data_IF_246677392204
#
_entry.id   IF_246677392204
#
_cell.length_a   1.000
_cell.length_b   1.000
_cell.length_c   1.000
_cell.angle_alpha   90.00
_cell.angle_beta   90.00
_cell.angle_gamma   90.00
#
_symmetry.space_group_name_H-M   'P 1'
#
loop_
_entity.id
_entity.type
_entity.pdbx_description
1 polymer ?
#
# COMPACT_ATOMS: atom_id res chain seq x y z
N UNK A 1 -5.65 0.48 -13.39
CA UNK A 1 -4.98 -1.10 -12.13
C UNK A 1 -6.13 -2.29 -12.66
N UNK A 2 -7.06 -2.42 -12.24
CA UNK A 2 -7.65 -3.08 -12.99
C UNK A 2 -8.16 -3.42 -14.30
N UNK A 3 -7.71 -2.76 -15.40
CA UNK A 3 -7.42 -3.08 -16.72
C UNK A 3 -6.12 -4.21 -16.92
N UNK A 4 -5.37 -4.21 -16.18
CA UNK A 4 -4.01 -4.82 -16.00
C UNK A 4 -4.12 -6.29 -15.48
N UNK A 5 -5.64 -6.31 -14.24
CA UNK A 5 -5.83 -7.29 -13.56
C UNK A 5 -6.88 -8.04 -14.23
N UNK A 6 -7.73 -7.58 -15.42
CA UNK A 6 -8.51 -8.01 -15.94
C UNK A 6 -8.07 -8.56 -17.30
N UNK A 7 -6.61 -8.07 -17.92
CA UNK A 7 -6.46 -8.41 -19.68
C UNK A 7 -7.00 -7.44 -20.23
N UNK A 8 -8.23 -7.14 -20.39
CA UNK A 8 -8.38 -5.49 -21.09
C UNK A 8 -7.27 -4.82 -21.61
N UNK A 9 -6.16 -4.71 -21.10
CA UNK A 9 -4.92 -4.08 -21.31
C UNK A 9 -4.10 -4.71 -21.61
N UNK A 10 -2.99 -5.42 -22.76
CA UNK A 10 -2.15 -6.16 -22.80
C UNK A 10 -0.87 -6.14 -21.97
N UNK A 11 -1.25 -6.90 -20.39
CA UNK A 11 0.04 -6.77 -19.72
C UNK A 11 0.48 -8.22 -19.64
N UNK A 12 0.36 -9.13 -20.39
CA UNK A 12 0.85 -10.29 -19.69
C UNK A 12 2.25 -10.39 -19.74
N UNK A 13 3.11 -9.72 -20.07
CA UNK A 13 4.45 -8.97 -20.08
C UNK A 13 4.70 -8.53 -18.44
N UNK A 14 3.69 -8.08 -18.13
CA UNK A 14 4.25 -7.11 -16.83
C UNK A 14 3.91 -7.86 -15.97
N UNK A 15 4.91 -7.43 -14.66
CA UNK A 15 4.67 -7.86 -13.45
C UNK A 15 4.98 -6.73 -12.45
N UNK A 16 4.57 -6.68 -11.30
CA UNK A 16 4.61 -5.80 -10.49
C UNK A 16 4.78 -6.26 -9.30
N UNK A 17 6.00 -5.96 -8.61
CA UNK A 17 6.17 -6.56 -7.12
C UNK A 17 6.06 -5.09 -5.94
N UNK A 18 5.31 -5.38 -5.46
CA UNK A 18 5.24 -4.34 -4.32
C UNK A 18 6.54 -5.27 -2.68
N UNK A 19 6.76 -4.10 -2.70
CA UNK A 19 7.92 -3.97 -2.38
C UNK A 19 7.64 -2.80 -0.51
N UNK A 20 7.22 -3.53 0.37
CA UNK A 20 7.05 -2.30 1.58
C UNK A 20 7.78 -2.51 2.84
N UNK A 21 8.16 -1.35 3.70
CA UNK A 21 8.52 -1.55 4.77
C UNK A 21 8.21 -2.58 5.95
N UNK A 22 8.41 -3.13 6.92
CA UNK A 22 7.55 -3.86 7.91
C UNK A 22 7.24 -2.78 8.63
N UNK A 23 6.15 -3.44 9.49
CA UNK A 23 5.84 -2.43 11.03
C UNK A 23 7.35 -2.45 11.48
N UNK A 24 8.28 -3.23 11.68
CA UNK A 24 9.59 -2.79 12.20
C UNK A 24 10.86 -2.25 11.71
N UNK A 25 11.00 -1.38 10.59
CA UNK A 25 11.43 -0.88 9.92
C UNK A 25 10.97 0.31 9.60
N UNK A 26 10.08 0.76 9.55
CA UNK A 26 9.19 2.36 9.59
C UNK A 26 9.06 2.80 10.95
N UNK A 27 9.00 4.31 10.72
CA UNK A 27 8.55 5.03 12.02
C UNK A 27 7.43 5.20 11.78
N UNK A 28 6.49 5.34 10.30
CA UNK A 28 5.56 5.29 10.17
C UNK A 28 4.15 4.21 9.65
N UNK A 29 4.16 4.13 11.94
CA UNK A 29 3.51 2.47 12.00
C UNK A 29 1.78 2.77 11.83
N UNK A 30 1.55 3.57 12.08
CA UNK A 30 -0.30 3.85 11.72
C UNK A 30 -0.53 3.49 10.35
N UNK A 31 0.48 4.73 9.29
CA UNK A 31 0.39 4.59 8.11
C UNK A 31 0.66 2.25 7.59
N UNK A 32 1.70 2.57 7.78
CA UNK A 32 1.70 0.48 7.53
C UNK A 32 0.69 -0.11 8.19
N UNK A 33 -0.11 -0.16 8.72
CA UNK A 33 -0.89 -0.85 9.60
C UNK A 33 -2.08 -0.78 8.25
N UNK A 34 -2.37 0.63 8.21
CA UNK A 34 -3.38 0.67 7.08
C UNK A 34 -3.12 0.43 5.89
N UNK A 35 -2.04 0.62 5.28
CA UNK A 35 -1.42 -0.39 3.92
C UNK A 35 -1.96 -1.44 4.03
N UNK A 36 -1.30 -2.39 5.20
CA UNK A 36 -1.82 -3.68 4.86
C UNK A 36 -3.71 -4.28 4.66
N UNK A 37 -4.18 -3.30 5.25
CA UNK A 37 -5.96 -3.39 4.92
C UNK A 37 -5.94 -3.41 3.43
N UNK A 38 -5.42 -2.09 2.42
CA UNK A 38 -5.26 -1.60 1.50
C UNK A 38 -4.50 -2.84 0.33
N UNK A 39 -3.65 -3.80 1.09
CA UNK A 39 -3.05 -4.81 0.00
C UNK A 39 -3.84 -5.81 0.67
N UNK A 40 -4.81 -6.66 1.67
CA UNK A 40 -5.21 -7.47 1.53
C UNK A 40 -6.52 -7.88 0.90
N UNK A 41 -7.69 -5.92 0.63
CA UNK A 41 -8.49 -5.48 -0.23
C UNK A 41 -8.06 -6.22 -2.13
N UNK A 42 -6.62 -5.52 -2.03
CA UNK A 42 -6.50 -5.85 -3.36
C UNK A 42 -5.94 -7.10 -3.81
N UNK A 43 -5.13 -8.11 -2.96
CA UNK A 43 -4.94 -9.45 -3.04
C UNK A 43 -6.16 -10.42 -3.23
N UNK A 44 -7.04 -10.01 -1.85
CA UNK A 44 -8.43 -10.86 -2.61
C UNK A 44 -9.23 -10.33 -3.38
N UNK A 45 -9.15 -9.14 -4.22
CA UNK A 45 -9.62 -9.33 -6.06
C UNK A 45 -8.99 -9.96 -6.53
N UNK A 46 -7.65 -9.84 -6.76
CA UNK A 46 -6.68 -10.39 -7.33
C UNK A 46 -6.58 -11.69 -7.37
N UNK A 47 -6.62 -12.53 -6.46
CA UNK A 47 -6.85 -13.87 -6.61
C UNK A 47 -8.38 -14.69 -6.68
N UNK A 48 -9.42 -13.45 -6.86
CA UNK A 48 -10.21 -14.13 -7.30
C UNK A 48 -11.16 -13.27 -9.11
N UNK A 49 -10.17 -12.50 -9.24
CA UNK A 49 -10.21 -12.07 -10.77
C UNK A 49 -10.91 -13.08 -11.95
N UNK A 50 -10.54 -13.95 -12.21
CA UNK A 50 -11.39 -14.92 -12.65
C UNK A 50 -12.51 -15.21 -12.59
N UNK A 51 -13.18 -15.60 -11.09
CA UNK A 51 -14.62 -15.33 -10.77
C UNK A 51 -14.98 -13.90 -10.85
N UNK A 52 -14.29 -13.20 -10.59
CA UNK A 52 -14.99 -11.56 -10.46
C UNK A 52 -15.18 -11.08 -12.02
N UNK A 53 -14.06 -11.18 -13.12
CA UNK A 53 -14.18 -10.64 -14.22
C UNK A 53 -14.74 -11.57 -14.80
N UNK A 54 -14.86 -13.04 -15.16
CA UNK A 54 -15.85 -13.62 -15.68
C UNK A 54 -15.53 -13.57 -16.97
N UNK A 55 -16.26 -13.37 -17.89
CA UNK A 55 -15.81 -13.25 -19.58
C UNK A 55 -14.86 -12.26 -19.95
N UNK A 56 -14.65 -11.22 -19.21
CA UNK A 56 -13.70 -10.11 -19.58
C UNK A 56 -12.31 -10.87 -18.94
N UNK A 57 -12.12 -11.39 -18.04
CA UNK A 57 -11.22 -11.58 -17.47
C UNK A 57 -10.22 -12.82 -18.52
N UNK A 58 -8.95 -12.57 -19.33
CA UNK A 58 -7.89 -12.78 -19.81
C UNK A 58 -6.37 -13.90 -18.95
N UNK A 59 -6.17 -14.41 -18.82
CA UNK A 59 -5.18 -14.66 -18.03
C UNK A 59 -3.89 -14.24 -18.74
N UNK A 60 -3.57 -14.56 -19.76
CA UNK A 60 -2.58 -14.28 -21.01
C UNK A 60 -2.21 -13.28 -21.32
N UNK A 61 -3.32 -12.01 -20.87
CA UNK A 61 -3.01 -10.54 -21.18
C UNK A 61 -3.26 -9.78 -19.52
N UNK A 62 -3.52 -10.88 -18.56
CA UNK A 62 -3.11 -9.96 -17.11
C UNK A 62 -1.90 -10.21 -16.50
N UNK A 63 -1.64 -8.28 -16.41
CA UNK A 63 -0.32 -8.85 -15.08
C UNK A 63 -0.29 -9.46 -14.07
N UNK A 64 0.89 -9.78 -13.67
CA UNK A 64 0.91 -10.86 -12.36
C UNK A 64 1.62 -9.73 -11.48
N UNK A 65 1.07 -10.29 -10.00
CA UNK A 65 1.55 -9.33 -9.07
C UNK A 65 2.31 -9.73 -7.62
N UNK A 66 2.95 -9.43 -7.03
CA UNK A 66 3.60 -9.73 -6.25
C UNK A 66 3.69 -9.23 -4.68
N UNK A 67 3.92 -9.63 -3.69
CA UNK A 67 4.28 -8.74 -2.28
C UNK A 67 5.04 -9.01 -1.26
N UNK A 68 6.21 -8.46 -0.78
CA UNK A 68 7.29 -8.75 -0.12
C UNK A 68 7.25 -7.65 0.65
N UNK A 69 7.93 -7.45 2.43
CA UNK A 69 8.03 -6.89 3.03
C UNK A 69 9.49 -7.13 3.70
N UNK A 70 9.93 -5.42 3.29
CA UNK A 70 11.16 -5.70 3.87
C UNK A 70 11.93 -5.72 5.61
N UNK A 71 11.83 -6.62 5.69
CA UNK A 71 12.62 -7.32 7.65
C UNK A 71 13.69 -6.09 7.77
N UNK A 72 13.37 -6.24 9.25
CA UNK A 72 14.15 -5.63 10.36
C UNK A 72 15.62 -5.96 10.08
N UNK A 73 16.82 -5.35 9.89
CA UNK A 73 18.30 -5.91 9.77
C UNK A 73 18.32 -6.48 10.81
N UNK A 74 19.01 -7.77 10.38
CA UNK A 74 20.07 -8.16 12.24
C UNK A 74 20.80 -7.70 13.04
N UNK A 75 21.23 -6.49 12.22
CA UNK A 75 22.05 -5.56 12.73
C UNK A 75 21.47 -4.36 13.70
N UNK A 76 20.09 -4.73 13.62
CA UNK A 76 19.09 -3.74 14.57
C UNK A 76 19.74 -2.17 13.96
N UNK A 77 19.84 -1.91 12.51
CA UNK A 77 20.16 -0.24 11.92
C UNK A 77 18.58 -0.16 11.82
N UNK A 78 17.92 1.03 12.22
CA UNK A 78 17.29 1.33 11.55
C UNK A 78 17.04 1.88 9.94
N UNK A 79 16.80 1.23 8.97
CA UNK A 79 17.01 1.73 7.94
C UNK A 79 15.37 1.34 6.96
N UNK A 80 14.89 2.25 6.68
CA UNK A 80 13.34 2.26 5.56
C UNK A 80 14.25 2.19 4.65
N UNK A 81 13.05 1.89 3.43
CA UNK A 81 13.00 1.90 2.15
C UNK A 81 12.78 3.02 2.11
N UNK A 82 13.49 4.72 1.45
CA UNK A 82 12.80 5.74 1.06
C UNK A 82 13.72 6.28 0.18
N UNK A 83 14.13 5.94 -0.58
CA UNK A 83 14.60 5.94 -1.92
C UNK A 83 13.31 6.19 -3.26
N UNK A 84 13.58 7.28 -4.07
CA UNK A 84 12.56 7.61 -4.94
C UNK A 84 13.03 7.74 -6.14
N UNK A 85 12.84 6.93 -6.83
CA UNK A 85 13.61 6.58 -8.26
C UNK A 85 12.84 5.72 -9.37
N UNK A 86 12.85 6.07 -10.42
CA UNK A 86 12.24 5.56 -11.59
C UNK A 86 13.50 5.03 -12.26
N UNK A 87 13.59 3.65 -12.75
CA UNK A 87 14.38 3.31 -14.05
C UNK A 87 13.40 3.06 -15.19
N UNK A 88 14.17 3.43 -16.21
CA UNK A 88 13.34 3.34 -17.49
C UNK A 88 14.32 3.01 -18.38
N UNK A 89 14.76 1.48 -18.78
CA UNK A 89 15.96 0.98 -19.25
C UNK A 89 17.00 2.10 -18.77
N UNK A 90 17.81 2.06 -19.37
CA UNK A 90 19.12 2.60 -19.03
C UNK A 90 19.08 4.02 -18.35
N UNK A 91 18.07 4.70 -18.31
CA UNK A 91 17.83 5.93 -17.73
C UNK A 91 17.24 6.01 -16.33
N UNK A 92 17.33 6.74 -15.48
CA UNK A 92 16.87 6.89 -14.22
C UNK A 92 16.53 8.60 -14.15
N UNK A 93 15.45 8.54 -13.26
CA UNK A 93 15.08 9.70 -12.78
C UNK A 93 15.32 9.52 -10.69
N UNK A 94 15.86 10.70 -10.25
CA UNK A 94 15.77 10.70 -8.91
C UNK A 94 15.42 11.86 -8.52
N UNK A 95 14.12 11.69 -7.55
CA UNK A 95 13.32 12.84 -7.24
C UNK A 95 13.02 12.69 -6.26
N UNK A 96 12.01 13.71 -5.70
CA UNK A 96 11.73 13.89 -4.25
C UNK A 96 9.48 12.97 -4.39
N UNK A 97 9.77 12.99 -5.71
CA UNK A 97 7.86 12.40 -5.81
C UNK A 97 7.81 11.05 -5.34
N UNK A 98 6.61 10.78 -4.73
CA UNK A 98 6.57 9.37 -4.14
C UNK A 98 5.38 8.72 -4.85
N UNK A 99 5.23 9.03 -5.96
CA UNK A 99 4.43 8.45 -7.75
C UNK A 99 2.99 8.38 -7.13
N UNK A 100 2.47 9.38 -5.93
CA UNK A 100 0.89 9.03 -5.50
C UNK A 100 0.26 10.31 -6.41
N UNK A 101 -1.20 10.60 -6.36
CA UNK A 101 -1.59 11.72 -6.76
C UNK A 101 -1.53 13.15 -5.82
N UNK A 102 -1.08 13.27 -4.76
CA UNK A 102 -0.79 14.26 -4.22
C UNK A 102 0.46 15.09 -4.58
N UNK A 103 1.53 13.84 -4.65
CA UNK A 103 2.94 14.23 -5.37
C UNK A 103 2.85 14.91 -6.50
N UNK A 104 1.77 14.51 -7.80
CA UNK A 104 1.96 14.92 -9.25
C UNK A 104 0.76 16.25 -9.04
N UNK A 105 -0.28 16.33 -8.14
CA UNK A 105 -1.14 17.43 -7.94
C UNK A 105 -1.09 18.64 -7.34
N UNK A 106 -0.41 18.68 -6.31
CA UNK A 106 -0.27 19.46 -4.58
C UNK A 106 0.87 19.60 -4.02
N UNK A 107 1.95 18.82 -4.61
CA UNK A 107 3.21 19.23 -4.15
C UNK A 107 3.99 19.43 -4.64
N UNK A 108 5.02 20.24 -4.15
CA UNK A 108 6.34 21.26 -5.11
C UNK A 108 7.45 19.95 -5.34
N UNK A 109 7.73 18.83 -5.75
CA UNK A 109 8.50 18.07 -6.02
C UNK A 109 9.84 19.23 -7.25
N UNK A 110 10.72 18.17 -7.17
CA UNK A 110 11.69 18.25 -7.99
C UNK A 110 12.44 16.94 -8.24
N UNK A 111 13.69 17.09 -9.22
CA UNK A 111 13.96 15.64 -9.89
C UNK A 111 15.06 15.50 -10.70
N UNK A 112 16.08 14.75 -10.63
CA UNK A 112 16.97 14.91 -11.72
C UNK A 112 16.85 13.38 -12.37
N UNK A 113 16.85 13.99 -14.13
CA UNK A 113 16.79 12.83 -14.89
C UNK A 113 18.46 12.61 -15.59
N UNK A 114 18.79 11.62 -15.38
CA UNK A 114 20.40 11.15 -15.65
C UNK A 114 20.02 9.61 -16.94
N UNK A 115 20.14 10.75 -18.13
CA UNK A 115 20.33 10.03 -19.34
C UNK A 115 21.60 8.94 -19.54
N UNK A 116 21.24 7.74 -19.92
CA UNK A 116 22.16 6.52 -20.72
C UNK A 116 23.12 6.58 -19.26
N UNK A 117 22.52 6.16 -17.81
CA UNK A 117 22.77 5.39 -16.76
C UNK A 117 23.00 4.41 -16.31
N UNK A 118 23.80 3.54 -17.22
CA UNK A 118 23.40 2.04 -17.41
C UNK A 118 23.96 1.22 -16.52
N UNK A 119 25.34 1.55 -15.55
CA UNK A 119 26.10 0.94 -14.49
C UNK A 119 24.96 1.23 -13.86
N UNK A 120 24.32 2.68 -13.75
CA UNK A 120 23.50 2.42 -12.10
C UNK A 120 22.62 1.93 -11.95
N UNK A 121 21.61 1.76 -13.52
CA UNK A 121 20.36 1.39 -13.62
C UNK A 121 20.49 -0.02 -13.44
N UNK A 122 21.91 -0.88 -13.78
CA UNK A 122 21.77 -2.28 -13.62
C UNK A 122 22.31 -2.52 -12.28
N UNK A 123 23.36 -2.06 -11.60
CA UNK A 123 23.30 -2.27 -10.36
C UNK A 123 22.15 -1.68 -9.14
N UNK A 124 21.70 -0.95 -9.29
CA UNK A 124 20.43 -0.76 -8.34
C UNK A 124 19.73 -1.78 -8.82
N UNK A 125 19.01 -2.00 -10.26
CA UNK A 125 18.35 -3.38 -10.51
C UNK A 125 18.75 -4.38 -9.54
N UNK A 126 20.28 -4.82 -9.67
CA UNK A 126 20.15 -6.04 -9.05
C UNK A 126 20.52 -6.52 -7.85
N UNK A 127 20.75 -5.25 -6.84
CA UNK A 127 20.57 -4.34 -5.65
C UNK A 127 18.90 -5.09 -4.77
N UNK A 128 17.94 -4.71 -5.84
CA UNK A 128 16.99 -4.99 -5.62
C UNK A 128 16.26 -6.12 -5.97
N UNK A 129 16.66 -6.71 -7.11
CA UNK A 129 16.62 -8.31 -7.33
C UNK A 129 17.25 -9.07 -5.92
N UNK A 130 18.70 -8.93 -5.60
CA UNK A 130 19.14 -9.29 -4.41
C UNK A 130 18.35 -9.25 -3.04
N UNK A 131 18.01 -8.31 -2.67
CA UNK A 131 16.63 -7.82 -1.81
C UNK A 131 15.23 -9.09 -1.46
N UNK A 132 15.31 -9.01 -3.17
CA UNK A 132 13.97 -9.89 -3.24
C UNK A 132 13.96 -11.39 -3.30
N UNK A 133 15.49 -11.84 -3.38
CA UNK A 133 15.84 -12.94 -3.16
C UNK A 133 16.13 -13.39 -2.10
N UNK A 134 16.92 -12.63 -0.97
CA UNK A 134 17.19 -13.00 0.20
C UNK A 134 16.05 -13.12 1.21
N UNK A 135 15.88 -13.89 1.54
CA UNK A 135 14.41 -14.72 3.08
C UNK A 135 14.99 -14.19 4.15
N UNK A 136 16.70 -13.81 4.16
CA UNK A 136 16.83 -12.90 5.39
C UNK A 136 16.46 -11.19 5.13
N UNK A 137 16.26 -10.77 4.09
CA UNK A 137 16.14 -9.46 4.75
C UNK A 137 14.47 -9.51 3.86
N UNK A 138 14.46 -9.99 3.01
CA UNK A 138 12.54 -9.44 2.41
C UNK A 138 11.40 -10.78 3.19
N UNK A 139 10.74 -10.87 2.92
CA UNK A 139 9.49 -11.59 3.34
C UNK A 139 8.27 -11.77 2.04
N UNK A 140 8.18 -13.00 0.99
CA UNK A 140 7.08 -13.14 0.03
C UNK A 140 6.17 -13.28 0.81
N UNK A 141 5.21 -12.40 1.02
CA UNK A 141 3.92 -12.48 1.77
C UNK A 141 2.69 -12.92 0.61
N UNK A 142 2.81 -12.63 -0.77
CA UNK A 142 1.82 -13.09 -2.16
C UNK A 142 1.21 -15.08 -1.63
N UNK A 143 2.19 -15.84 -1.49
CA UNK A 143 1.21 -16.94 -0.77
C UNK A 143 0.19 -17.00 0.67
N UNK A 144 0.65 -15.95 1.55
CA UNK A 144 -0.20 -15.66 2.74
C UNK A 144 -1.39 -15.58 2.31
N UNK A 145 -1.36 -13.81 1.39
CA UNK A 145 -2.81 -13.14 0.85
C UNK A 145 -3.61 -14.25 0.30
N UNK A 146 -2.78 -15.42 -0.96
CA UNK A 146 -3.47 -16.26 -1.72
C UNK A 146 -3.58 -17.34 -0.56
N UNK A 147 -3.93 -17.86 0.13
CA UNK A 147 -4.39 -18.95 1.16
C UNK A 147 -5.45 -17.83 2.09
N UNK A 148 -5.92 -16.39 1.74
CA UNK A 148 -7.04 -16.14 2.86
C UNK A 148 -6.50 -16.22 4.40
N UNK A 149 -4.92 -15.94 4.71
CA UNK A 149 -4.38 -15.93 5.89
C UNK A 149 -4.75 -14.29 6.52
N UNK A 150 -4.72 -13.25 5.44
CA UNK A 150 -4.83 -11.93 5.86
C UNK A 150 -6.11 -11.41 5.48
N UNK A 151 -7.27 -11.59 7.00
CA UNK A 151 -8.45 -11.33 6.72
C UNK A 151 -8.39 -9.61 7.72
N UNK A 152 -9.76 -9.02 7.52
CA UNK A 152 -10.11 -8.60 8.64
C UNK A 152 -10.16 -8.71 9.96
N UNK A 153 -10.34 -9.75 10.06
CA UNK A 153 -10.44 -10.47 11.80
C UNK A 153 -9.23 -10.75 12.35
N UNK A 154 -8.23 -11.25 11.07
CA UNK A 154 -6.99 -10.97 11.74
C UNK A 154 -6.29 -10.20 11.20
N UNK A 155 -5.86 -9.07 10.78
CA UNK A 155 -5.44 -7.76 10.74
C UNK A 155 -6.15 -6.99 12.08
N UNK A 156 -7.11 -7.33 12.48
CA UNK A 156 -7.85 -6.44 13.49
C UNK A 156 -7.40 -7.21 14.86
N UNK A 157 -6.99 -8.28 15.05
CA UNK A 157 -6.42 -9.15 15.86
C UNK A 157 -4.93 -8.60 16.23
N UNK A 158 -4.39 -8.22 14.99
CA UNK A 158 -3.07 -8.05 15.41
C UNK A 158 -2.74 -6.80 15.35
N UNK A 159 -3.99 -5.32 15.14
CA UNK A 159 -4.23 -4.11 15.15
C UNK A 159 -3.99 -3.81 16.84
N UNK A 160 -4.84 -4.74 17.82
CA UNK A 160 -4.89 -4.44 19.00
C UNK A 160 -3.10 -5.01 19.40
N UNK A 161 -2.36 -5.52 19.34
CA UNK A 161 -1.28 -6.07 19.56
C UNK A 161 0.10 -4.61 19.37
N UNK A 162 -0.30 -4.51 18.44
CA UNK A 162 0.14 -3.20 17.61
C UNK A 162 -0.11 -1.56 18.46
N UNK A 163 -1.78 -1.80 18.61
CA UNK A 163 -1.53 -0.58 19.57
C UNK A 163 -1.19 -0.54 20.86
N UNK A 164 -1.51 -1.58 21.60
CA UNK A 164 -0.49 -1.86 22.81
C UNK A 164 1.01 -1.39 22.78
N UNK A 165 1.81 -2.02 21.83
CA UNK A 165 3.09 -1.83 21.33
C UNK A 165 3.26 -0.15 21.89
N UNK A 166 2.35 0.88 20.80
CA UNK A 166 2.43 2.29 20.74
C UNK A 166 2.27 3.01 21.42
N UNK A 167 1.16 2.49 22.57
CA UNK A 167 0.89 3.31 23.58
C UNK A 167 1.93 2.91 24.77
N UNK A 168 2.69 2.10 24.94
CA UNK A 168 3.31 1.59 25.74
C UNK A 168 4.94 2.06 25.49
N UNK A 169 4.99 2.78 24.08
CA UNK A 169 6.33 3.50 23.53
C UNK A 169 6.09 4.47 24.03
N UNK A 170 4.90 5.17 24.01
CA UNK A 170 4.92 6.71 24.15
C UNK A 170 4.68 7.23 25.90
N UNK A 171 4.92 6.46 26.88
CA UNK A 171 4.48 6.23 28.35
C UNK A 171 3.25 7.28 28.72
N UNK A 172 2.09 6.72 27.85
CA UNK A 172 1.03 7.34 28.19
C UNK A 172 0.65 7.04 29.54
N UNK A 173 0.00 8.00 30.26
CA UNK A 173 -0.20 7.80 31.65
C UNK A 173 -1.53 6.27 32.03
N UNK A 174 -0.76 5.53 33.01
CA UNK A 174 -1.76 4.32 33.24
C UNK A 174 -3.10 4.76 33.07
N UNK A 175 -3.50 5.29 33.46
CA UNK A 175 -5.24 5.79 33.45
C UNK A 175 -6.24 5.78 32.79
N UNK A 176 -4.75 6.18 31.11
CA UNK A 176 -5.81 6.53 30.13
C UNK A 176 -5.40 5.54 29.44
N UNK A 177 -4.77 4.72 29.58
CA UNK A 177 -4.08 3.47 28.55
C UNK A 177 -5.98 2.42 28.18
N UNK A 178 -6.46 2.59 28.78
CA UNK A 178 -7.37 1.38 28.13
C UNK A 178 -8.83 2.20 27.56
N UNK A 179 -9.02 3.53 27.89
CA UNK A 179 -9.95 4.24 27.09
C UNK A 179 -9.37 4.79 26.14
N UNK A 180 -8.10 5.20 25.83
CA UNK A 180 -7.12 5.20 24.66
C UNK A 180 -7.03 4.08 23.58
N UNK A 181 -6.89 2.98 24.10
CA UNK A 181 -6.41 1.56 23.20
C UNK A 181 -7.76 1.48 22.79
N UNK A 182 -9.13 1.40 23.64
CA UNK A 182 -10.26 1.20 23.01
C UNK A 182 -10.59 2.05 21.84
N UNK A 183 -10.44 3.31 22.03
CA UNK A 183 -10.81 4.24 21.31
C UNK A 183 -10.22 4.31 19.47
N UNK A 184 -8.72 3.99 19.68
CA UNK A 184 -7.82 3.58 18.79
C UNK A 184 -7.89 2.52 18.24
N UNK A 185 -8.25 1.37 18.69
CA UNK A 185 -8.77 0.20 17.90
C UNK A 185 -10.22 0.52 17.85
N UNK A 186 -11.05 0.68 18.02
CA UNK A 186 -12.19 1.65 17.21
C UNK A 186 -12.04 2.37 16.06
N UNK A 187 -11.40 3.20 16.09
CA UNK A 187 -10.84 4.22 15.12
C UNK A 187 -10.17 3.53 13.90
N UNK A 188 -9.32 2.87 14.23
CA UNK A 188 -8.14 1.98 13.57
C UNK A 188 -9.34 1.26 12.70
N UNK A 189 -10.43 -0.27 13.40
CA UNK A 189 -11.23 -0.65 12.75
C UNK A 189 -12.29 0.02 11.29
N UNK A 190 -12.60 1.44 11.79
CA UNK A 190 -13.33 2.14 11.28
C UNK A 190 -12.79 2.60 10.02
N UNK A 191 -11.54 3.20 9.83
CA UNK A 191 -10.37 3.31 9.06
C UNK A 191 -10.30 2.37 8.14
N UNK A 192 -9.68 1.10 8.51
CA UNK A 192 -9.46 0.17 7.41
C UNK A 192 -10.40 -0.52 6.96
N UNK A 193 -11.81 -0.54 7.49
CA UNK A 193 -12.76 -0.72 6.64
C UNK A 193 -13.57 0.11 5.96
N UNK A 194 -12.91 1.43 5.50
CA UNK A 194 -13.32 2.45 4.88
C UNK A 194 -12.14 1.98 3.98
N UNK A 195 -10.71 1.93 4.37
CA UNK A 195 -9.79 1.74 2.68
C UNK A 195 -10.21 0.55 2.17
N UNK A 196 -10.63 -0.57 2.52
CA UNK A 196 -10.92 -2.01 1.97
C UNK A 196 -12.25 -1.87 1.12
N UNK A 197 -13.03 -1.26 1.91
CA UNK A 197 -14.43 -0.44 0.67
C UNK A 197 -14.16 -0.18 -0.04
N UNK A 198 -13.25 1.25 -0.03
CA UNK A 198 -12.53 2.34 -0.98
C UNK A 198 -11.32 1.41 -2.26
N UNK A 199 -10.61 0.57 -1.52
CA UNK A 199 -10.17 -0.08 -2.40
C UNK A 199 -10.99 -1.01 -3.42
N UNK A 200 -11.52 -1.74 -2.63
CA UNK A 200 -12.43 -2.57 -3.19
C UNK A 200 -13.79 -1.67 -4.74
N UNK A 201 -14.10 -0.74 -4.19
CA UNK A 201 -14.62 0.18 -5.75
C UNK A 201 -13.84 0.35 -6.62
N UNK A 202 -12.77 1.11 -6.21
CA UNK A 202 -11.60 1.69 -6.95
C UNK A 202 -11.55 0.29 -8.06
N UNK A 203 -11.23 -0.67 -7.86
CA UNK A 203 -11.02 -1.73 -8.37
C UNK A 203 -11.99 -2.46 -8.64
N UNK A 204 -13.00 -2.40 -8.69
CA UNK A 204 -14.48 -3.05 -9.01
C UNK A 204 -14.74 -2.04 -10.77
N UNK A 205 -15.42 -3.13 -11.37
CA UNK A 205 -15.92 -2.63 -13.04
C UNK A 205 -16.20 -1.20 -12.62
N UNK A 206 -17.27 -1.16 -11.83
CA UNK A 206 -18.17 0.28 -11.73
C UNK A 206 -17.64 1.62 -11.59
N UNK A 207 -16.34 1.35 -11.29
CA UNK A 207 -15.45 2.78 -11.52
C UNK A 207 -14.66 2.85 -12.40
N UNK A 208 -14.46 2.18 -13.54
CA UNK A 208 -14.03 2.68 -14.52
C UNK A 208 -14.99 3.42 -15.52
N UNK A 209 -16.33 3.31 -15.34
CA UNK A 209 -17.56 4.41 -16.14
C UNK A 209 -17.53 5.51 -15.89
N UNK A 210 -16.20 6.22 -15.17
CA UNK A 210 -16.22 7.94 -15.64
C UNK A 210 -16.85 8.01 -16.84
N UNK A 211 -18.06 8.52 -16.68
CA UNK A 211 -19.18 9.28 -18.05
C UNK A 211 -17.54 9.71 -18.95
N UNK A 212 -17.73 9.59 -20.14
CA UNK A 212 -17.04 10.37 -21.25
C UNK A 212 -17.31 11.57 -21.32
N UNK A 213 -18.49 12.36 -20.24
CA UNK A 213 -18.95 13.51 -20.27
C UNK A 213 -18.05 14.46 -19.40
N UNK A 214 -17.77 15.65 -19.43
CA UNK A 214 -17.05 16.59 -18.82
C UNK A 214 -16.92 17.12 -18.02
N UNK A 215 -17.97 16.50 -17.04
CA UNK A 215 -18.53 17.37 -15.71
C UNK A 215 -17.75 16.55 -14.94
N UNK A 216 -16.65 17.39 -14.41
CA UNK A 216 -15.88 17.11 -13.12
C UNK A 216 -16.89 17.70 -12.35
N UNK A 217 -18.06 17.05 -11.40
CA UNK A 217 -19.20 17.25 -10.30
C UNK A 217 -18.73 16.51 -9.08
N UNK A 218 -17.93 17.37 -8.47
CA UNK A 218 -17.60 16.96 -7.22
C UNK A 218 -18.33 16.53 -6.33
N UNK A 219 -18.87 14.85 -5.96
CA UNK A 219 -19.06 14.70 -5.26
C UNK A 219 -19.25 15.11 -3.84
N UNK A 220 -20.15 16.10 -3.24
CA UNK A 220 -20.24 16.45 -1.93
C UNK A 220 -20.44 15.60 -0.70
N UNK A 221 -21.02 14.37 -0.97
CA UNK A 221 -21.05 13.38 0.04
C UNK A 221 -19.64 12.94 -0.19
N UNK A 222 -19.22 12.35 -1.14
CA UNK A 222 -17.59 11.64 -1.11
C UNK A 222 -16.96 12.46 -0.25
N UNK A 223 -16.37 14.26 -0.19
CA UNK A 223 -15.74 14.87 0.32
C UNK A 223 -16.22 15.30 1.68
N UNK A 224 -17.20 14.95 2.38
CA UNK A 224 -17.83 15.06 3.17
C UNK A 224 -16.84 13.72 4.08
N UNK A 225 -17.41 12.15 3.66
CA UNK A 225 -16.65 11.29 4.17
C UNK A 225 -15.47 11.46 4.34
N UNK A 226 -14.67 11.86 3.00
CA UNK A 226 -12.84 11.81 3.04
C UNK A 226 -12.64 12.91 4.58
N UNK A 227 -12.87 14.23 4.64
CA UNK A 227 -13.13 15.36 5.73
C UNK A 227 -13.11 14.56 6.93
N UNK A 228 -14.62 14.04 7.17
CA UNK A 228 -14.53 12.45 7.85
C UNK A 228 -13.60 11.55 8.69
N UNK A 229 -12.98 10.99 7.85
CA UNK A 229 -11.74 10.24 7.63
C UNK A 229 -10.49 10.61 8.22
N UNK A 230 -10.92 11.87 7.72
CA UNK A 230 -9.03 12.23 7.84
C UNK A 230 -9.45 13.11 9.11
N UNK A 231 -10.47 14.01 9.44
CA UNK A 231 -10.18 14.03 10.95
C UNK A 231 -10.04 12.87 12.59
N UNK A 232 -10.81 11.45 12.07
CA UNK A 232 -10.83 10.11 12.82
C UNK A 232 -8.75 10.05 12.67
N UNK A 233 -8.83 9.79 11.72
CA UNK A 233 -6.93 9.92 11.15
C UNK A 233 -6.29 10.68 12.34
N UNK A 234 -6.13 11.90 12.13
CA UNK A 234 -5.74 12.89 12.71
C UNK A 234 -5.48 12.93 14.11
N UNK A 235 -6.93 12.49 14.50
CA UNK A 235 -7.43 12.25 16.13
C UNK A 235 -6.38 10.81 16.54
N UNK A 236 -6.56 9.91 15.67
CA UNK A 236 -5.91 8.75 16.11
C UNK A 236 -4.45 8.79 16.20
N UNK A 237 -3.63 9.67 14.96
CA UNK A 237 -2.33 10.55 15.48
C UNK A 237 -2.19 10.94 16.57
N UNK A 238 -3.27 11.65 17.35
CA UNK A 238 -2.44 12.28 18.33
C UNK A 238 -3.13 11.42 19.69
N UNK A 239 -3.68 10.14 19.68
CA UNK A 239 -3.72 9.07 20.41
C UNK A 239 -2.94 7.77 20.34
N UNK A 240 -2.06 7.85 19.57
CA UNK A 240 -0.69 6.91 19.15
C UNK A 240 0.87 7.52 18.97
#
# INVERSE_FOLDING_TARGET
>A
MTKMIDGSWSCGNVHVTFLTNSIETTDLNVINVFARYQMMAFFEIYFSRSSLFKSAFDQGRSAEFDFYEYKKPASGANQSLHTKLTLLGDDVIIGSANADVRSYFMDSNNGFYLHNARNFAQEYGTWVDGLLRDPAVTKNLTPEYQSGLHTMASLRAEDRVLVNAFLERWKTDSSLKGKAADMAYDTMGSIGKFIVNTTRSIMSTDFILVDSNNDYQVDSKKLKEQAEQEKKFNELLQLL
#
